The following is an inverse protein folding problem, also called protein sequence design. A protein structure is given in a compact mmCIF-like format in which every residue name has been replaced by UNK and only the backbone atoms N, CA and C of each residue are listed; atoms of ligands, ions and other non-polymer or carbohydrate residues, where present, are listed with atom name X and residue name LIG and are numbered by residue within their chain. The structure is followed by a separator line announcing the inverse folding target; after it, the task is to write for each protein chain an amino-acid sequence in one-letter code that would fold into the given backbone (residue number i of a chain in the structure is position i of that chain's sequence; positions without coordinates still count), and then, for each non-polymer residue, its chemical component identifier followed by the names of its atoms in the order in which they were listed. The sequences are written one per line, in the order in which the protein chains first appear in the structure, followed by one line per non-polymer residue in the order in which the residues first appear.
data_IF_417319728450
#
_entry.id   IF_417319728450
#
_cell.length_a   1.000
_cell.length_b   1.000
_cell.length_c   1.000
_cell.angle_alpha   90.00
_cell.angle_beta   90.00
_cell.angle_gamma   90.00
#
_symmetry.space_group_name_H-M   'P 1'
#
loop_
_entity.id
_entity.type
_entity.pdbx_description
1 polymer ?
#
# COMPACT_ATOMS: atom_id res chain seq x y z
N UNK A 1 9.49 10.63 -5.23
CA UNK A 1 9.09 9.29 -6.21
C UNK A 1 7.21 9.60 -5.87
N UNK A 2 6.48 10.18 -6.87
CA UNK A 2 5.11 9.42 -6.75
C UNK A 2 4.14 8.80 -6.33
N UNK A 3 2.97 8.88 -5.58
CA UNK A 3 2.08 7.84 -5.07
C UNK A 3 2.13 6.80 -5.86
N UNK A 4 2.22 6.88 -7.08
CA UNK A 4 1.42 5.73 -8.19
C UNK A 4 2.79 5.46 -8.61
N UNK A 5 3.71 5.52 -8.81
CA UNK A 5 5.33 5.09 -9.01
C UNK A 5 5.57 3.81 -7.67
N UNK A 6 5.63 4.65 -6.37
CA UNK A 6 5.79 4.05 -5.43
C UNK A 6 4.77 2.87 -5.05
N UNK A 7 3.33 2.84 -5.39
CA UNK A 7 2.78 1.77 -5.76
C UNK A 7 3.01 0.92 -6.38
N UNK A 8 3.44 0.77 -7.86
CA UNK A 8 4.10 0.23 -8.77
C UNK A 8 5.05 -0.24 -8.65
N UNK A 9 5.80 -0.23 -7.57
CA UNK A 9 7.24 -0.81 -7.44
C UNK A 9 6.73 -1.41 -6.14
N UNK A 10 6.21 -1.25 -5.40
CA UNK A 10 5.71 -2.18 -4.01
C UNK A 10 4.93 -3.55 -4.85
N UNK A 11 3.80 -3.35 -5.69
CA UNK A 11 3.26 -4.34 -6.29
C UNK A 11 4.43 -5.38 -7.29
N UNK A 12 4.99 -4.58 -7.69
CA UNK A 12 6.76 -5.81 -8.22
C UNK A 12 7.00 -6.64 -7.45
N UNK A 13 7.26 -5.83 -6.26
CA UNK A 13 8.01 -6.46 -4.88
C UNK A 13 7.22 -7.53 -4.53
N UNK A 14 5.85 -7.06 -4.44
CA UNK A 14 5.36 -8.29 -3.86
C UNK A 14 4.91 -9.62 -4.78
N UNK A 15 4.72 -9.14 -6.17
CA UNK A 15 4.99 -10.00 -7.44
C UNK A 15 5.88 -11.04 -7.56
N UNK A 16 6.83 -10.51 -6.99
CA UNK A 16 8.68 -11.67 -7.07
C UNK A 16 8.51 -12.57 -5.99
N UNK A 17 7.62 -11.83 -4.87
CA UNK A 17 7.48 -13.10 -3.76
C UNK A 17 6.29 -13.57 -4.00
N UNK A 18 5.52 -13.94 -5.11
CA UNK A 18 4.14 -14.71 -4.95
C UNK A 18 3.33 -14.09 -4.50
N UNK A 19 2.90 -13.02 -3.95
CA UNK A 19 1.90 -13.00 -3.05
C UNK A 19 0.96 -12.32 -4.22
N UNK A 20 -0.39 -13.25 -4.09
CA UNK A 20 -1.72 -12.84 -4.74
C UNK A 20 -1.94 -11.23 -4.68
N UNK A 21 -2.89 -10.87 -5.11
CA UNK A 21 -3.44 -9.61 -5.24
C UNK A 21 -2.42 -8.12 -4.91
N UNK A 22 -1.06 -8.57 -5.49
CA UNK A 22 0.23 -7.73 -5.19
C UNK A 22 -0.60 -6.47 -5.31
N UNK A 23 -1.26 -5.71 -6.50
CA UNK A 23 -1.28 -4.74 -6.58
C UNK A 23 -2.32 -3.77 -5.51
N UNK A 24 -3.19 -4.63 -5.15
CA UNK A 24 -4.71 -4.24 -4.42
C UNK A 24 -3.90 -4.03 -2.86
N UNK A 25 -2.84 -5.09 -2.60
CA UNK A 25 -2.01 -5.02 -1.34
C UNK A 25 -1.19 -3.78 -0.81
N UNK A 26 -0.78 -3.33 -2.01
CA UNK A 26 0.18 -2.22 -2.11
C UNK A 26 -0.29 -0.73 -1.84
N UNK A 27 -1.32 -0.79 -2.99
CA UNK A 27 -2.42 0.02 -2.78
C UNK A 27 -3.28 0.30 -0.87
N UNK A 28 -3.36 -0.70 -0.71
CA UNK A 28 -4.00 -0.62 0.83
C UNK A 28 -2.94 -0.22 1.61
N UNK A 29 -0.94 -0.59 1.76
CA UNK A 29 -0.27 -0.59 2.13
C UNK A 29 0.07 0.94 2.60
N UNK A 30 -0.40 1.99 0.84
CA UNK A 30 0.25 2.96 0.44
C UNK A 30 -1.12 3.75 1.50
N UNK A 31 -1.89 3.18 1.34
CA UNK A 31 -2.94 4.04 1.90
C UNK A 31 -3.02 4.70 3.84
N UNK A 32 -2.52 3.12 4.03
CA UNK A 32 -2.04 3.50 5.69
C UNK A 32 -1.22 4.10 5.53
N UNK A 33 -0.11 3.97 4.83
CA UNK A 33 1.25 4.95 5.48
C UNK A 33 1.09 6.52 5.48
N UNK A 34 -0.02 6.78 4.07
CA UNK A 34 -0.33 8.16 4.37
C UNK A 34 -1.19 8.78 4.90
N UNK A 35 -1.77 7.67 5.63
CA UNK A 35 -3.04 7.78 5.81
C UNK A 35 -4.56 8.23 5.65
N UNK A 36 -4.70 7.48 4.29
CA UNK A 36 -5.66 8.66 3.29
C UNK A 36 -6.41 6.76 2.57
N UNK A 37 -7.61 7.46 2.03
CA UNK A 37 -8.34 6.10 1.61
C UNK A 37 -8.16 5.84 0.11
N UNK A 38 -8.58 4.89 -0.62
CA UNK A 38 -8.35 4.56 -1.97
C UNK A 38 -8.75 5.95 -3.03
N UNK A 39 -9.91 6.52 -2.83
CA UNK A 39 -10.38 7.73 -3.17
C UNK A 39 -8.87 8.59 -3.70
N UNK A 40 -8.15 8.94 -2.57
CA UNK A 40 -7.37 9.98 -2.28
C UNK A 40 -6.32 9.82 -3.44
N UNK A 41 -6.05 7.81 -3.05
CA UNK A 41 -4.66 7.75 -3.82
C UNK A 41 -4.86 7.97 -5.33
N UNK A 42 -6.26 7.49 -5.67
CA UNK A 42 -6.80 7.38 -7.26
C UNK A 42 -6.70 8.86 -7.31
N UNK A 43 -7.24 10.15 -6.88
CA UNK A 43 -7.27 11.55 -7.17
C UNK A 43 -5.71 11.89 -7.09
N UNK A 44 -4.78 11.67 -6.33
CA UNK A 44 -3.74 12.18 -5.97
C UNK A 44 -2.44 11.10 -6.20
N UNK A 45 -2.55 10.67 -7.46
CA UNK A 45 -1.37 9.27 -7.65
C UNK A 45 -0.03 10.24 -7.99
N UNK A 46 -0.28 11.27 -8.49
CA UNK A 46 1.05 12.35 -9.06
C UNK A 46 1.31 13.27 -7.41
N UNK A 47 1.23 13.14 -6.86
CA UNK A 47 1.57 14.05 -5.46
C UNK A 47 2.64 13.30 -5.15
N UNK A 48 4.22 13.83 -4.86
CA UNK A 48 5.27 13.46 -4.14
C UNK A 48 5.23 13.09 -2.98
N UNK A 49 5.32 11.65 -2.81
CA UNK A 49 6.15 11.60 -1.31
C UNK A 49 6.85 11.55 -0.88
N UNK A 50 7.46 12.16 0.36
CA UNK A 50 8.35 12.81 1.75
C UNK A 50 9.15 11.09 1.56
N UNK A 51 10.41 11.37 2.03
CA UNK A 51 11.36 10.46 2.30
C UNK A 51 10.64 9.50 3.55
N UNK A 52 10.12 9.85 4.65
CA UNK A 52 9.64 9.62 5.39
C UNK A 52 8.30 8.40 5.56
N UNK A 53 7.61 9.21 4.26
CA UNK A 53 6.50 8.38 3.95
C UNK A 53 6.84 7.23 3.05
N UNK A 54 7.92 7.25 2.15
CA UNK A 54 8.37 6.18 1.48
C UNK A 54 9.23 5.07 2.17
N UNK A 55 9.89 5.58 3.01
CA UNK A 55 10.61 4.69 3.95
C UNK A 55 9.74 4.40 4.36
N UNK A 56 8.89 4.35 5.46
CA UNK A 56 7.59 3.88 5.83
C UNK A 56 7.02 2.80 4.81
N UNK A 57 6.09 2.99 4.00
CA UNK A 57 5.65 2.41 2.67
C UNK A 57 6.66 1.25 2.24
N UNK A 58 8.14 1.20 2.14
CA UNK A 58 8.88 0.48 1.71
C UNK A 58 8.90 -1.22 3.32
N UNK A 59 8.92 -0.11 4.16
CA UNK A 59 8.84 -1.06 5.47
C UNK A 59 7.66 -2.22 5.58
N UNK A 60 6.56 -1.31 5.13
CA UNK A 60 5.25 -2.23 5.12
C UNK A 60 4.95 -3.26 3.62
N UNK A 61 5.74 -3.04 2.69
CA UNK A 61 6.02 -3.96 1.71
C UNK A 61 6.58 -5.10 2.09
N UNK A 62 8.01 -5.00 2.38
CA UNK A 62 9.10 -5.98 2.79
C UNK A 62 8.57 -6.53 4.19
N UNK A 63 7.52 -6.01 4.82
CA UNK A 63 6.93 -6.94 5.96
C UNK A 63 5.61 -7.85 5.48
N UNK A 64 5.06 -7.17 4.52
CA UNK A 64 4.17 -8.08 3.58
C UNK A 64 4.55 -9.07 2.74
N UNK A 65 6.20 -8.99 1.73
CA UNK A 65 6.78 -9.81 1.42
C UNK A 65 7.21 -11.15 2.12
N UNK A 66 7.46 -10.56 3.14
CA UNK A 66 7.94 -11.86 4.11
C UNK A 66 6.76 -12.78 4.85
N UNK A 67 5.62 -12.42 4.42
CA UNK A 67 4.21 -13.48 4.47
C UNK A 67 2.83 -12.88 5.51
N UNK A 68 3.58 -11.21 6.52
CA UNK A 68 2.65 -11.22 7.09
C UNK A 68 1.35 -10.63 6.58
N UNK A 69 -0.01 -11.07 6.92
CA UNK A 69 -1.11 -10.64 6.34
C UNK A 69 -1.02 -9.05 6.42
N UNK A 70 -2.20 -8.94 5.22
CA UNK A 70 -2.12 -7.26 5.34
C UNK A 70 -3.22 -6.55 6.35
N UNK A 71 -3.85 -7.47 7.27
CA UNK A 71 -5.00 -7.04 7.89
C UNK A 71 -4.19 -6.96 9.26
N UNK A 72 -2.87 -7.83 9.23
CA UNK A 72 -1.80 -7.34 10.47
C UNK A 72 -1.40 -6.48 10.55
N UNK A 73 -0.72 -5.78 9.33
CA UNK A 73 -0.02 -4.62 8.85
C UNK A 73 -1.15 -3.59 8.92
N UNK A 74 -2.30 -3.34 8.96
CA UNK A 74 -3.62 -2.63 9.21
C UNK A 74 -4.25 -2.89 9.98
N UNK A 75 -5.31 -1.63 10.40
CA UNK A 75 -6.32 -1.62 11.49
C UNK A 75 -7.70 -2.49 10.60
N UNK A 76 -7.95 -3.29 11.32
CA UNK A 76 -8.97 -4.10 10.92
C UNK A 76 -10.29 -3.27 10.29
N UNK A 77 -10.34 -2.29 10.76
CA UNK A 77 -11.47 -1.02 10.31
C UNK A 77 -11.09 -0.72 9.27
N UNK A 78 -9.98 -0.56 8.84
CA UNK A 78 -9.65 0.10 7.89
C UNK A 78 -9.48 -0.81 6.56
N UNK A 79 -9.34 -1.76 6.72
CA UNK A 79 -8.66 -2.75 5.87
C UNK A 79 -10.72 -3.08 5.28
N UNK A 80 -11.50 -3.19 6.75
CA UNK A 80 -12.80 -3.31 5.94
C UNK A 80 -13.35 -2.05 5.32
N UNK A 81 -13.27 -0.94 5.85
CA UNK A 81 -13.51 0.04 5.11
C UNK A 81 -13.16 0.25 3.55
N UNK A 82 -11.89 -0.20 3.05
CA UNK A 82 -11.30 -0.56 1.99
C UNK A 82 -11.91 -1.41 0.79
N UNK A 83 -12.36 -2.55 1.35
CA UNK A 83 -13.08 -3.59 0.96
C UNK A 83 -14.69 -3.25 1.06
N UNK A 84 -15.58 -2.48 1.43
CA UNK A 84 -16.56 -2.05 1.42
C UNK A 84 -16.74 -1.22 0.44
N UNK A 85 -16.13 -0.31 -0.22
CA UNK A 85 -15.73 1.00 -1.18
C UNK A 85 -15.45 0.40 -2.57
N UNK A 86 -15.70 -0.70 -2.71
CA UNK A 86 -15.76 -1.32 -3.95
C UNK A 86 -16.38 -0.72 -4.66
#
# INVERSE_FOLDING_TARGET
MNINLAISQGSKILRNKFIPNSQLDSEILMAKTINKDRKYILLNSNNILNNNDLNNFYELIEKRSLGNPVAYLTNKKFLWNWYRHK
#
